data_IF_995784607747
#
_entry.id   IF_995784607747
#
_cell.length_a   1.000
_cell.length_b   1.000
_cell.length_c   1.000
_cell.angle_alpha   90.00
_cell.angle_beta   90.00
_cell.angle_gamma   90.00
#
_symmetry.space_group_name_H-M   'P 1'
#
loop_
_entity.id
_entity.type
_entity.pdbx_description
1 polymer ?
#
# COMPACT_ATOMS: atom_id res chain seq x y z
N UNK A 1 12.19 17.72 16.41
CA UNK A 1 13.82 17.13 17.06
C UNK A 1 13.85 18.14 17.98
N UNK A 2 12.99 18.64 19.02
CA UNK A 2 13.51 19.85 19.64
C UNK A 2 13.96 19.36 20.67
N UNK A 3 15.69 20.60 20.71
CA UNK A 3 16.19 20.60 21.57
C UNK A 3 17.79 19.69 21.11
N UNK A 4 17.28 19.06 19.96
CA UNK A 4 18.57 17.93 19.58
C UNK A 4 19.07 18.87 18.18
N UNK A 5 20.41 18.78 17.83
CA UNK A 5 21.15 19.61 16.92
C UNK A 5 21.55 19.09 15.51
N UNK A 6 22.09 17.71 15.74
CA UNK A 6 22.35 17.11 14.72
C UNK A 6 21.35 15.55 15.11
N UNK A 7 21.07 14.88 13.96
CA UNK A 7 20.07 13.43 14.61
C UNK A 7 21.14 12.37 13.61
N UNK A 8 21.56 12.37 12.44
CA UNK A 8 21.98 11.71 11.23
C UNK A 8 23.82 11.99 11.49
N UNK A 9 24.65 11.19 12.00
CA UNK A 9 26.14 11.56 12.01
C UNK A 9 25.93 12.09 13.55
N UNK A 10 24.78 12.50 14.47
CA UNK A 10 25.38 13.26 15.70
C UNK A 10 24.51 11.72 16.62
N UNK A 11 22.94 12.12 17.02
CA UNK A 11 22.51 11.18 18.17
C UNK A 11 22.36 9.72 17.60
N UNK A 12 22.23 9.74 15.94
CA UNK A 12 22.25 8.38 15.74
C UNK A 12 23.93 8.50 14.13
N UNK A 13 24.64 7.95 15.21
CA UNK A 13 25.85 7.83 14.63
C UNK A 13 25.79 7.27 12.85
N UNK A 14 26.79 7.74 12.21
CA UNK A 14 27.01 6.81 10.65
C UNK A 14 27.44 5.68 11.10
N UNK A 15 27.01 4.65 10.60
CA UNK A 15 27.02 2.89 10.64
C UNK A 15 26.37 2.50 11.47
N UNK A 16 25.44 3.10 12.51
CA UNK A 16 24.69 2.93 13.38
C UNK A 16 23.20 2.49 12.70
N UNK A 17 23.16 1.01 12.78
CA UNK A 17 21.65 0.72 12.63
C UNK A 17 20.75 0.84 13.98
N UNK A 18 19.66 1.47 13.39
CA UNK A 18 18.31 2.46 14.02
C UNK A 18 17.05 2.33 13.76
N UNK A 19 16.35 1.79 14.30
CA UNK A 19 14.92 1.64 13.96
C UNK A 19 13.85 3.00 13.99
N UNK A 20 13.22 3.31 13.33
CA UNK A 20 12.41 4.59 12.48
C UNK A 20 11.39 4.39 13.59
N UNK A 21 11.49 4.58 15.00
CA UNK A 21 9.92 4.72 16.11
C UNK A 21 11.35 4.53 17.27
N UNK A 22 9.97 4.42 18.48
CA UNK A 22 10.56 3.99 19.80
C UNK A 22 10.38 3.07 20.46
N UNK A 23 11.06 2.74 21.40
CA UNK A 23 10.79 1.73 22.50
C UNK A 23 10.83 0.10 21.27
N UNK A 24 9.98 -0.22 21.32
CA UNK A 24 9.82 -2.04 19.68
C UNK A 24 10.13 -0.93 18.77
N UNK A 25 10.71 -1.90 17.96
CA UNK A 25 11.01 -1.60 16.63
C UNK A 25 9.42 -0.96 15.83
N UNK A 26 9.66 -0.42 14.87
CA UNK A 26 8.65 -0.56 14.43
C UNK A 26 8.21 -1.47 13.25
N UNK A 27 7.45 -1.43 12.91
CA UNK A 27 6.52 -2.79 11.99
C UNK A 27 6.12 -2.78 10.50
N UNK A 28 6.10 -3.56 9.51
CA UNK A 28 5.64 -3.52 8.58
C UNK A 28 5.16 -4.91 8.26
N UNK A 29 3.58 -4.68 8.15
CA UNK A 29 3.11 -6.12 7.99
C UNK A 29 2.28 -6.15 6.20
N UNK A 30 2.95 -7.10 5.73
CA UNK A 30 2.43 -7.73 4.06
C UNK A 30 1.47 -8.51 3.96
N UNK A 31 0.69 -8.62 4.04
CA UNK A 31 -0.83 -9.66 3.61
C UNK A 31 -0.64 -10.78 2.40
N UNK A 32 0.65 -10.28 1.32
CA UNK A 32 0.65 -11.01 0.58
C UNK A 32 2.07 -10.75 0.14
N UNK A 33 2.63 -11.62 -0.87
CA UNK A 33 3.90 -11.19 -1.42
C UNK A 33 3.97 -10.11 -2.04
N UNK A 34 4.98 -9.01 -1.89
CA UNK A 34 5.12 -7.85 -2.60
C UNK A 34 6.70 -7.64 -3.05
N UNK A 35 6.73 -6.90 -4.24
CA UNK A 35 8.52 -6.37 -3.88
C UNK A 35 8.55 -4.59 -3.55
N UNK A 36 9.37 -4.40 -2.58
CA UNK A 36 9.89 -3.57 -2.34
C UNK A 36 11.53 -2.33 -2.41
N UNK A 37 11.11 -1.34 -3.68
CA UNK A 37 12.07 -0.84 -4.53
C UNK A 37 13.40 -2.04 -5.38
N UNK A 38 12.18 -2.81 -5.57
CA UNK A 38 12.70 -4.33 -6.50
C UNK A 38 12.88 -5.10 -5.78
N UNK A 39 13.15 -5.24 -4.28
CA UNK A 39 13.25 -6.53 -3.46
C UNK A 39 12.37 -7.16 -3.37
N UNK A 40 12.20 -8.24 -3.45
CA UNK A 40 10.99 -9.26 -3.03
C UNK A 40 10.57 -9.45 -1.52
N UNK A 41 9.72 -9.25 -1.25
CA UNK A 41 9.46 -9.61 0.25
C UNK A 41 8.17 -10.25 0.02
N UNK A 42 8.39 -11.71 1.34
CA UNK A 42 7.27 -12.32 0.92
C UNK A 42 6.02 -11.69 2.36
N UNK A 43 5.26 -12.43 1.99
CA UNK A 43 3.92 -12.20 3.05
C UNK A 43 4.24 -12.51 4.79
N UNK A 44 4.43 -11.81 5.33
CA UNK A 44 5.04 -11.33 6.51
C UNK A 44 4.82 -10.05 7.70
N UNK A 45 5.20 -10.30 8.53
CA UNK A 45 5.36 -9.18 9.41
C UNK A 45 6.94 -9.19 9.92
N UNK A 46 7.55 -7.58 9.90
CA UNK A 46 8.56 -7.81 9.83
C UNK A 46 9.07 -6.22 10.64
N UNK A 47 10.10 -6.46 11.75
CA UNK A 47 10.44 -5.16 12.14
C UNK A 47 11.78 -4.51 10.91
N UNK A 48 10.78 -3.17 10.84
CA UNK A 48 12.14 -2.14 10.35
C UNK A 48 13.01 -1.42 10.99
N UNK A 49 14.46 -1.49 10.04
CA UNK A 49 15.59 -1.16 10.47
C UNK A 49 16.35 -0.53 9.58
N UNK A 50 17.46 0.85 9.89
CA UNK A 50 17.68 1.72 8.96
C UNK A 50 19.71 1.94 9.01
N UNK A 51 20.36 0.96 8.57
CA UNK A 51 21.63 1.33 8.93
C UNK A 51 22.05 2.67 8.27
N UNK A 52 22.39 4.06 8.63
CA UNK A 52 22.67 5.14 7.91
C UNK A 52 23.91 5.91 7.74
N UNK A 53 23.88 6.16 6.65
CA UNK A 53 25.31 6.69 6.22
C UNK A 53 25.09 8.24 5.30
N UNK A 54 26.17 8.67 5.25
CA UNK A 54 26.19 9.99 4.85
C UNK A 54 25.59 10.11 3.40
N UNK A 55 25.79 8.99 2.47
CA UNK A 55 24.76 9.01 1.25
C UNK A 55 23.46 8.46 1.14
N UNK A 56 24.13 6.86 1.48
CA UNK A 56 23.29 5.86 1.01
C UNK A 56 22.71 5.13 2.34
N UNK A 57 21.46 5.20 2.61
CA UNK A 57 21.34 4.42 3.63
C UNK A 57 20.94 2.80 3.01
N UNK A 58 20.92 2.01 4.39
CA UNK A 58 20.33 0.49 3.61
C UNK A 58 19.35 0.08 5.08
N UNK A 59 17.86 -0.06 4.43
CA UNK A 59 16.79 -0.73 4.93
C UNK A 59 17.09 -1.88 5.22
N UNK A 60 16.58 -2.35 6.15
CA UNK A 60 16.73 -4.06 7.24
C UNK A 60 15.13 -4.11 6.93
N UNK A 61 14.59 -5.24 6.21
CA UNK A 61 13.58 -5.83 7.28
C UNK A 61 13.86 -7.03 7.83
N UNK A 62 13.43 -7.42 8.84
CA UNK A 62 13.46 -8.83 9.55
C UNK A 62 12.60 -9.42 10.13
N UNK A 63 12.43 -10.51 9.95
CA UNK A 63 11.52 -11.06 10.22
C UNK A 63 10.95 -11.50 12.17
N UNK A 64 11.97 -10.96 12.59
CA UNK A 64 11.77 -10.96 14.20
C UNK A 64 11.32 -9.85 13.83
N UNK A 65 9.71 -9.74 14.19
CA UNK A 65 8.66 -8.83 14.30
C UNK A 65 8.81 -7.60 15.31
N UNK A 66 9.23 -8.50 16.78
CA UNK A 66 9.08 -7.79 18.15
C UNK A 66 10.40 -7.83 18.78
N UNK A 67 10.89 -7.00 18.17
CA UNK A 67 12.48 -6.32 18.43
C UNK A 67 12.50 -4.99 19.66
N UNK A 68 13.36 -5.20 20.67
CA UNK A 68 13.33 -4.02 21.36
C UNK A 68 14.74 -3.12 20.46
N UNK A 69 14.60 -1.48 20.32
CA UNK A 69 14.96 -0.71 19.58
C UNK A 69 16.65 -0.70 20.02
N UNK A 70 17.13 -1.26 21.08
CA UNK A 70 18.37 -1.20 21.71
C UNK A 70 18.88 -2.92 20.96
N UNK A 71 18.41 -3.89 20.95
CA UNK A 71 18.83 -4.88 20.35
C UNK A 71 19.06 -4.85 18.35
N UNK A 72 19.69 -4.49 18.20
CA UNK A 72 20.10 -4.36 16.68
C UNK A 72 20.21 -5.29 15.96
N UNK A 73 19.54 -5.83 14.56
CA UNK A 73 20.08 -7.30 14.26
C UNK A 73 21.11 -6.99 13.60
N UNK A 74 21.85 -8.08 13.98
CA UNK A 74 23.27 -8.42 13.17
C UNK A 74 22.52 -9.25 11.51
N UNK A 75 23.39 -8.60 10.63
CA UNK A 75 23.42 -8.84 9.30
C UNK A 75 22.89 -10.57 9.10
N UNK A 76 21.68 -11.03 8.82
CA UNK A 76 21.49 -12.55 8.85
C UNK A 76 20.67 -12.38 7.31
N UNK A 77 20.98 -14.04 7.23
CA UNK A 77 20.53 -14.62 5.67
C UNK A 77 18.57 -14.17 5.63
N UNK A 78 18.14 -14.55 6.20
CA UNK A 78 16.56 -14.56 6.56
C UNK A 78 16.09 -12.60 6.34
N UNK A 79 17.03 -11.67 6.34
CA UNK A 79 16.47 -10.52 6.80
C UNK A 79 16.44 -10.09 4.88
N UNK A 80 15.72 -9.21 4.85
CA UNK A 80 15.56 -8.52 2.95
C UNK A 80 16.40 -7.03 3.46
N UNK A 81 17.57 -7.06 2.75
CA UNK A 81 18.36 -5.65 2.95
C UNK A 81 18.51 -4.75 1.22
N UNK A 82 18.68 -3.56 1.30
CA UNK A 82 18.41 -3.27 -0.14
C UNK A 82 18.51 -1.30 0.38
N UNK A 83 19.67 -0.75 -0.49
CA UNK A 83 19.83 0.63 -0.20
C UNK A 83 18.78 1.25 -0.84
N UNK A 84 19.29 2.70 -0.09
CA UNK A 84 18.24 4.01 -0.02
C UNK A 84 18.60 5.38 -0.16
N UNK A 85 18.13 5.98 -1.14
CA UNK A 85 19.14 7.33 -0.82
C UNK A 85 17.96 7.97 -0.19
N UNK A 86 18.49 8.88 1.06
CA UNK A 86 17.58 9.84 1.98
C UNK A 86 17.91 11.42 0.71
N UNK A 87 16.15 11.52 1.02
CA UNK A 87 16.20 13.33 0.58
C UNK A 87 16.25 14.42 1.83
N UNK A 88 16.51 15.32 1.12
CA UNK A 88 16.10 16.23 2.53
C UNK A 88 14.87 16.65 2.12
N UNK A 89 14.60 17.03 3.72
CA UNK A 89 12.91 17.81 3.65
C UNK A 89 13.05 18.64 4.72
N UNK A 90 11.93 19.49 3.87
CA UNK A 90 11.40 20.94 5.69
C UNK A 90 10.83 20.38 6.55
N UNK A 91 10.86 20.73 7.45
CA UNK A 91 9.60 20.86 8.65
C UNK A 91 9.39 19.32 9.49
N UNK A 92 10.26 18.25 8.99
CA UNK A 92 9.92 17.31 9.84
C UNK A 92 10.65 16.56 11.41
N UNK A 93 10.02 17.71 12.20
CA UNK A 93 10.62 17.61 13.55
C UNK A 93 9.74 16.66 13.81
N UNK A 94 8.83 15.80 13.49
CA UNK A 94 7.91 14.80 14.30
C UNK A 94 8.84 13.29 13.07
N UNK A 95 8.75 12.29 13.80
CA UNK A 95 9.05 11.16 12.78
C UNK A 95 7.50 10.90 12.52
N UNK A 96 7.40 10.87 11.32
CA UNK A 96 6.51 10.55 10.66
C UNK A 96 6.35 8.96 9.81
N UNK A 97 5.65 8.47 9.25
CA UNK A 97 5.08 6.97 8.59
C UNK A 97 4.04 7.63 7.71
N UNK A 98 4.34 7.68 6.20
CA UNK A 98 2.84 7.79 5.36
C UNK A 98 2.72 7.22 3.94
N UNK A 99 1.80 7.24 3.07
CA UNK A 99 1.37 6.64 2.10
C UNK A 99 0.64 8.08 1.23
N UNK A 100 1.91 8.64 0.88
CA UNK A 100 1.30 9.81 -0.03
C UNK A 100 0.83 9.32 -1.56
N UNK A 101 1.12 8.43 -2.09
CA UNK A 101 0.57 7.59 -3.38
C UNK A 101 0.07 6.70 -3.00
N UNK A 102 -0.83 6.12 -3.66
CA UNK A 102 -1.69 4.83 -3.57
C UNK A 102 -1.87 4.31 -4.66
N UNK A 103 -2.11 3.50 -5.80
CA UNK A 103 -2.18 3.08 -7.10
C UNK A 103 -2.76 1.41 -6.96
N UNK A 104 -3.75 0.86 -7.58
CA UNK A 104 -3.33 -0.21 -7.79
C UNK A 104 -2.86 -1.81 -7.51
N UNK A 105 -1.60 -1.01 -8.30
CA UNK A 105 -0.36 -1.87 -7.96
C UNK A 105 0.86 -1.57 -7.12
N UNK A 106 0.46 -0.69 -6.21
CA UNK A 106 1.37 -0.35 -5.22
C UNK A 106 1.24 0.76 -4.76
N UNK A 107 2.29 1.38 -3.54
CA UNK A 107 2.41 2.52 -2.91
C UNK A 107 3.71 2.89 -2.67
N UNK A 108 3.71 4.32 -2.49
CA UNK A 108 4.90 4.89 -1.51
C UNK A 108 4.53 5.17 0.05
N UNK A 109 5.17 4.19 0.59
CA UNK A 109 5.31 4.05 2.11
C UNK A 109 7.18 5.51 2.22
N UNK A 110 6.59 6.25 2.90
CA UNK A 110 7.19 7.95 3.29
C UNK A 110 7.25 7.98 4.80
N UNK A 111 8.38 7.50 5.09
CA UNK A 111 9.42 7.90 6.82
C UNK A 111 9.93 8.83 6.22
N UNK A 112 9.34 10.29 7.07
CA UNK A 112 10.55 11.49 7.24
C UNK A 112 10.12 11.66 8.65
N UNK A 113 11.83 12.41 8.90
CA UNK A 113 12.19 12.65 10.43
C UNK A 113 13.45 14.06 10.00
N UNK A 114 14.13 14.51 11.32
CA UNK A 114 14.99 15.51 11.15
C UNK A 114 15.72 16.22 10.05
N UNK A 115 14.50 16.47 8.94
CA UNK A 115 15.44 16.53 7.80
C UNK A 115 15.46 16.15 6.54
N UNK A 116 15.13 14.58 6.74
CA UNK A 116 15.54 13.64 5.92
C UNK A 116 14.09 12.62 5.51
N UNK A 117 13.93 12.08 4.47
CA UNK A 117 13.00 11.68 4.10
C UNK A 117 13.21 10.55 3.40
N UNK A 118 12.83 9.29 3.36
CA UNK A 118 13.00 8.01 3.05
C UNK A 118 11.77 7.29 2.49
N UNK A 119 11.63 7.27 0.88
CA UNK A 119 10.34 6.60 -0.05
C UNK A 119 10.73 5.21 -0.13
N UNK A 120 9.82 4.16 0.26
CA UNK A 120 9.90 2.50 0.22
C UNK A 120 8.76 2.46 -1.07
N UNK A 121 9.29 2.43 -2.81
CA UNK A 121 8.37 1.68 -3.32
C UNK A 121 7.91 0.31 -3.12
N UNK A 122 6.51 0.33 -2.89
CA UNK A 122 5.97 -1.00 -2.74
C UNK A 122 4.95 -1.26 -3.80
N UNK A 123 5.52 -1.98 -4.46
CA UNK A 123 4.58 -2.99 -5.41
C UNK A 123 4.14 -3.93 -5.43
N UNK A 124 2.80 -3.82 -5.81
CA UNK A 124 1.75 -5.90 -5.30
C UNK A 124 1.59 -6.04 -7.16
N UNK A 125 1.29 -7.23 -7.13
CA UNK A 125 1.30 -8.09 -7.98
C UNK A 125 -0.25 -7.37 -8.40
N UNK A 126 -0.75 -7.22 -9.72
CA UNK A 126 -2.00 -6.92 -10.39
C UNK A 126 -3.11 -8.05 -9.92
N UNK A 127 -3.76 -7.55 -9.40
CA UNK A 127 -5.16 -8.27 -8.81
C UNK A 127 -5.70 -8.80 -10.31
N UNK A 128 -5.77 -10.14 -10.17
CA UNK A 128 -6.53 -10.91 -11.35
C UNK A 128 -8.03 -11.06 -11.17
N UNK A 129 -8.65 -9.96 -12.09
CA UNK A 129 -10.03 -10.21 -11.72
C UNK A 129 -10.61 -11.84 -12.40
N UNK A 130 -11.54 -12.34 -11.44
CA UNK A 130 -11.31 -14.12 -11.88
C UNK A 130 -12.55 -13.67 -13.22
N UNK A 131 -12.29 -14.38 -14.44
CA UNK A 131 -13.33 -14.50 -15.88
C UNK A 131 -14.37 -15.47 -15.34
N UNK A 132 -15.41 -15.27 -15.45
CA UNK A 132 -16.65 -15.88 -15.52
C UNK A 132 -16.93 -16.91 -16.73
N UNK A 133 -16.86 -17.93 -16.30
CA UNK A 133 -17.64 -19.31 -16.84
C UNK A 133 -18.63 -18.60 -18.53
N UNK A 134 -18.60 -19.43 -19.31
CA UNK A 134 -19.12 -18.58 -21.07
C UNK A 134 -20.61 -18.70 -20.55
N UNK A 135 -21.44 -18.02 -20.81
CA UNK A 135 -22.45 -17.58 -20.66
C UNK A 135 -23.01 -17.20 -19.29
N UNK A 136 -22.45 -17.36 -18.21
CA UNK A 136 -22.63 -16.92 -16.87
C UNK A 136 -22.69 -15.12 -16.62
N UNK A 137 -21.82 -14.56 -17.81
CA UNK A 137 -22.05 -13.40 -17.39
C UNK A 137 -23.51 -12.71 -18.21
N UNK A 138 -23.88 -13.34 -18.61
CA UNK A 138 -25.09 -12.72 -19.40
C UNK A 138 -26.49 -13.14 -18.80
N UNK A 139 -26.37 -13.70 -17.68
CA UNK A 139 -27.67 -13.93 -16.50
C UNK A 139 -27.74 -12.73 -16.10
N UNK A 140 -26.84 -11.62 -16.18
CA UNK A 140 -27.02 -10.33 -15.33
C UNK A 140 -27.02 -9.07 -16.28
N UNK A 141 -26.70 -9.41 -17.17
CA UNK A 141 -26.98 -8.12 -18.48
C UNK A 141 -28.68 -7.30 -18.35
N UNK A 142 -28.95 -6.31 -18.22
CA UNK A 142 -30.21 -5.57 -18.26
C UNK A 142 -29.91 -4.18 -17.50
N UNK A 143 -31.22 -3.77 -17.22
CA UNK A 143 -31.14 -2.63 -16.53
C UNK A 143 -31.81 -2.80 -15.09
N UNK A 144 -31.46 -2.21 -13.78
CA UNK A 144 -31.46 -2.34 -12.71
C UNK A 144 -32.01 -0.88 -11.99
N UNK A 145 -32.88 -0.91 -11.13
CA UNK A 145 -33.43 0.62 -10.91
C UNK A 145 -33.12 0.19 -9.39
N UNK A 146 -32.28 1.40 -8.62
CA UNK A 146 -31.86 1.13 -7.45
C UNK A 146 -32.22 2.48 -7.06
N UNK A 147 -32.72 2.11 -5.72
CA UNK A 147 -33.28 2.59 -4.32
C UNK A 147 -32.41 3.16 -3.26
N UNK A 148 -32.00 4.46 -3.13
CA UNK A 148 -31.20 4.96 -1.70
C UNK A 148 -32.17 5.60 -0.73
N UNK A 149 -32.02 5.07 0.50
CA UNK A 149 -33.04 5.58 1.55
C UNK A 149 -34.09 6.09 1.19
N UNK A 150 -34.22 6.91 0.56
CA UNK A 150 -35.60 7.77 -0.06
C UNK A 150 -36.17 7.42 -1.74
N UNK A 151 -37.73 7.60 -1.79
CA UNK A 151 -37.88 6.99 -2.51
C UNK A 151 -37.56 8.08 -4.11
N UNK A 152 -37.19 9.25 -3.44
CA UNK A 152 -36.90 10.63 -4.37
C UNK A 152 -35.01 10.59 -5.27
N UNK A 153 -34.36 9.25 -4.42
CA UNK A 153 -32.80 8.79 -5.28
C UNK A 153 -33.24 8.08 -5.79
N UNK A 154 -33.61 8.15 -7.03
CA UNK A 154 -33.42 7.03 -7.91
C UNK A 154 -32.09 6.59 -9.18
N UNK A 155 -31.43 5.83 -9.30
CA UNK A 155 -30.25 5.23 -9.96
C UNK A 155 -30.60 4.33 -10.95
N UNK A 156 -30.25 4.27 -12.12
CA UNK A 156 -29.73 2.95 -12.77
C UNK A 156 -28.75 2.97 -12.98
N UNK A 157 -28.17 1.06 -12.81
CA UNK A 157 -27.59 0.45 -13.43
C UNK A 157 -27.77 -0.45 -14.80
N UNK A 158 -27.03 -0.31 -15.82
CA UNK A 158 -26.85 -1.04 -16.65
C UNK A 158 -25.95 -2.05 -16.75
N UNK A 159 -25.96 -3.23 -17.41
CA UNK A 159 -24.80 -4.34 -17.04
C UNK A 159 -25.17 -4.96 -18.59
N UNK A 160 -23.62 -5.26 -18.82
CA UNK A 160 -23.26 -5.73 -19.76
C UNK A 160 -22.15 -6.76 -19.81
N UNK A 161 -22.52 -7.59 -20.61
CA UNK A 161 -21.55 -9.13 -20.49
C UNK A 161 -20.30 -8.91 -21.59
N UNK A 162 -19.23 -9.20 -21.47
CA UNK A 162 -18.59 -9.48 -22.83
C UNK A 162 -17.00 -10.21 -22.20
N UNK A 163 -16.50 -10.50 -22.82
CA UNK A 163 -14.91 -11.44 -22.72
C UNK A 163 -14.55 -12.12 -21.27
N UNK A 164 -15.73 -12.50 -20.94
CA UNK A 164 -15.86 -13.27 -19.35
C UNK A 164 -15.84 -12.06 -18.82
N UNK A 165 -16.40 -11.39 -18.86
CA UNK A 165 -16.77 -10.12 -17.71
C UNK A 165 -18.23 -9.36 -17.77
N UNK A 166 -18.78 -9.17 -16.90
CA UNK A 166 -19.71 -8.03 -16.87
C UNK A 166 -19.20 -6.66 -16.34
N UNK A 167 -19.54 -5.54 -17.25
CA UNK A 167 -19.29 -4.48 -16.81
C UNK A 167 -20.87 -3.71 -16.62
N UNK A 168 -20.70 -2.52 -15.49
CA UNK A 168 -21.72 -1.79 -15.28
C UNK A 168 -21.57 -0.53 -15.16
N UNK A 169 -22.83 0.33 -16.42
CA UNK A 169 -22.90 2.21 -15.76
C UNK A 169 -23.65 2.73 -14.94
N UNK A 170 -23.55 2.96 -14.33
CA UNK A 170 -24.42 3.64 -13.75
C UNK A 170 -24.54 5.25 -13.59
N UNK A 171 -25.89 5.81 -13.33
CA UNK A 171 -26.36 6.75 -13.34
C UNK A 171 -27.39 7.25 -12.76
N UNK A 172 -27.38 8.44 -12.46
CA UNK A 172 -28.29 8.90 -11.20
C UNK A 172 -27.97 9.09 -9.92
N UNK A 173 -29.18 10.07 -9.22
CA UNK A 173 -28.45 10.35 -8.21
C UNK A 173 -28.65 9.62 -7.13
N UNK A 174 -27.55 9.38 -5.89
CA UNK A 174 -26.85 10.26 -5.79
C UNK A 174 -25.14 10.77 -6.03
N UNK A 175 -25.07 9.59 -6.77
CA UNK A 175 -23.58 9.53 -7.47
C UNK A 175 -23.27 9.84 -8.68
N UNK A 176 -22.08 10.31 -9.03
CA UNK A 176 -21.71 11.07 -10.79
C UNK A 176 -22.14 9.46 -11.66
N UNK A 177 -22.14 9.55 -12.89
CA UNK A 177 -21.51 8.58 -13.75
C UNK A 177 -20.98 8.00 -13.74
N UNK A 178 -20.93 6.57 -13.62
CA UNK A 178 -19.49 5.89 -13.48
C UNK A 178 -19.98 4.97 -14.98
N UNK A 179 -19.16 5.09 -15.73
CA UNK A 179 -19.33 4.15 -17.35
C UNK A 179 -18.41 3.09 -16.50
N UNK A 180 -18.55 1.68 -17.22
CA UNK A 180 -17.44 0.59 -17.91
C UNK A 180 -17.04 -0.25 -16.25
N UNK A 181 -17.86 -0.01 -15.12
CA UNK A 181 -17.52 -0.11 -14.13
C UNK A 181 -16.92 -1.98 -14.30
N UNK A 182 -16.04 -2.32 -14.14
CA UNK A 182 -15.71 -4.02 -13.72
C UNK A 182 -16.57 -4.75 -12.78
N UNK A 183 -17.29 -5.49 -12.76
CA UNK A 183 -18.18 -6.14 -11.45
C UNK A 183 -17.11 -7.55 -11.45
N UNK A 184 -16.36 -7.17 -10.22
CA UNK A 184 -15.35 -8.61 -10.09
C UNK A 184 -16.90 -9.80 -9.01
N UNK A 185 -16.68 -10.61 -9.88
CA UNK A 185 -17.80 -11.55 -8.76
C UNK A 185 -17.01 -12.24 -7.91
N UNK A 186 -18.08 -12.60 -6.43
CA UNK A 186 -16.97 -12.85 -5.13
C UNK A 186 -18.16 -14.15 -4.76
N UNK A 187 -19.28 -14.29 -4.86
CA UNK A 187 -20.24 -15.68 -5.10
C UNK A 187 -21.09 -15.22 -5.85
N UNK A 188 -21.85 -16.36 -5.95
CA UNK A 188 -23.19 -16.20 -7.06
C UNK A 188 -23.89 -15.43 -6.35
N UNK A 189 -24.34 -14.50 -7.79
CA UNK A 189 -25.13 -13.06 -7.58
C UNK A 189 -24.77 -12.26 -6.59
N UNK A 190 -23.36 -12.20 -6.24
CA UNK A 190 -22.37 -11.29 -5.36
C UNK A 190 -21.10 -10.88 -6.24
N UNK A 191 -21.17 -9.43 -6.68
CA UNK A 191 -20.61 -8.77 -7.11
C UNK A 191 -19.57 -7.59 -6.23
N UNK A 192 -18.40 -7.28 -6.21
CA UNK A 192 -17.31 -6.15 -5.70
C UNK A 192 -17.35 -4.90 -7.21
N UNK A 193 -17.59 -4.40 -6.66
CA UNK A 193 -17.42 -3.25 -7.74
C UNK A 193 -16.18 -3.23 -7.92
N UNK A 194 -15.63 -3.56 -9.28
CA UNK A 194 -14.20 -3.56 -9.16
C UNK A 194 -13.45 -2.16 -9.18
N UNK A 195 -12.65 -1.67 -8.08
CA UNK A 195 -12.15 -0.49 -7.72
C UNK A 195 -11.73 0.20 -9.04
N UNK A 196 -12.04 0.62 -9.05
CA UNK A 196 -11.40 1.90 -10.29
C UNK A 196 -10.01 1.76 -10.34
N UNK A 197 -9.86 0.72 -11.24
CA UNK A 197 -8.51 0.86 -11.36
C UNK A 197 -8.24 0.93 -12.76
N UNK A 198 -7.75 2.16 -12.92
CA UNK A 198 -7.28 3.37 -14.14
C UNK A 198 -5.77 3.26 -13.26
#
# INVERSE_FOLDING_TARGET
VRGRVTMFGGQIPWGQVWTPGANWATTLEVDHDVSINGHPVKKGKYSVWVEVQPAEWTVILDPRARMFHIAHPKPDSMQVRFPVMPSDVQGADLLTWSFPAVSPTGTTLLMAWAGKSVALQITVPPVEIPVLAAGVGERYVGRYSLWWVKESNQSELRLAAGNGRVTGTWSGAPFPVWSDVTLVPVAENWFNIGAMVD
#
